data_IF_706520980502
#
_entry.id   IF_706520980502
#
_cell.length_a   1.000
_cell.length_b   1.000
_cell.length_c   1.000
_cell.angle_alpha   90.00
_cell.angle_beta   90.00
_cell.angle_gamma   90.00
#
_symmetry.space_group_name_H-M   'P 1'
#
loop_
_entity.id
_entity.type
_entity.pdbx_description
1 polymer ?
#
# COMPACT_ATOMS: atom_id res chain seq x y z
N UNK A 1 -51.33 -13.87 -10.45
CA UNK A 1 -50.26 -13.74 -9.50
C UNK A 1 -49.54 -12.27 -10.34
N UNK A 2 -49.62 -11.39 -8.87
CA UNK A 2 -49.00 -10.29 -9.11
C UNK A 2 -47.30 -10.43 -9.33
N UNK A 3 -46.89 -9.74 -10.29
CA UNK A 3 -45.54 -9.20 -10.56
C UNK A 3 -44.76 -9.14 -9.62
N UNK A 4 -45.22 -8.16 -8.26
CA UNK A 4 -44.80 -7.73 -7.58
C UNK A 4 -44.34 -8.57 -6.40
N UNK A 5 -45.36 -9.82 -6.30
CA UNK A 5 -44.71 -11.13 -5.32
C UNK A 5 -43.65 -12.33 -5.82
N UNK A 6 -43.50 -12.01 -7.37
CA UNK A 6 -42.98 -12.91 -8.34
C UNK A 6 -41.28 -12.13 -7.58
N UNK A 7 -41.16 -10.86 -7.55
CA UNK A 7 -39.94 -9.88 -7.63
C UNK A 7 -39.46 -10.48 -6.18
N UNK A 8 -40.41 -10.28 -5.49
CA UNK A 8 -40.04 -10.43 -3.77
C UNK A 8 -39.80 -11.97 -3.21
N UNK A 9 -39.92 -12.57 -4.03
CA UNK A 9 -40.02 -14.19 -3.76
C UNK A 9 -38.37 -14.27 -4.56
N UNK A 10 -37.89 -14.02 -5.37
CA UNK A 10 -36.70 -13.76 -6.46
C UNK A 10 -35.52 -13.25 -5.21
N UNK A 11 -35.51 -12.11 -5.05
CA UNK A 11 -34.65 -11.26 -3.89
C UNK A 11 -34.65 -12.06 -2.85
N UNK A 12 -35.15 -12.71 -2.07
CA UNK A 12 -35.45 -13.94 -1.15
C UNK A 12 -34.44 -14.77 -1.48
N UNK A 13 -35.07 -15.56 -2.43
CA UNK A 13 -33.80 -16.15 -2.82
C UNK A 13 -32.29 -16.17 -2.97
N UNK A 14 -32.18 -15.28 -3.87
CA UNK A 14 -31.07 -14.75 -3.81
C UNK A 14 -30.26 -14.69 -2.87
N UNK A 15 -30.98 -13.52 -2.12
CA UNK A 15 -30.23 -13.40 -0.73
C UNK A 15 -29.76 -14.61 0.35
N UNK A 16 -30.98 -15.57 0.28
CA UNK A 16 -30.46 -17.23 0.74
C UNK A 16 -29.51 -17.52 0.30
N UNK A 17 -29.27 -17.82 -1.06
CA UNK A 17 -28.45 -18.08 -1.73
C UNK A 17 -26.71 -17.05 -1.82
N UNK A 18 -26.97 -16.53 -1.59
CA UNK A 18 -25.87 -15.57 -0.99
C UNK A 18 -24.61 -15.72 0.70
N UNK A 19 -26.54 -15.47 1.22
CA UNK A 19 -25.92 -15.78 2.38
C UNK A 19 -24.79 -17.73 2.83
N UNK A 20 -25.70 -18.02 1.91
CA UNK A 20 -25.23 -19.94 2.26
C UNK A 20 -23.54 -19.67 0.94
N UNK A 21 -23.72 -19.38 0.02
CA UNK A 21 -21.99 -19.39 -0.21
C UNK A 21 -20.91 -18.09 0.85
N UNK A 22 -21.31 -17.07 1.30
CA UNK A 22 -20.40 -16.54 2.50
C UNK A 22 -20.48 -17.51 3.07
N UNK A 23 -21.36 -18.44 3.72
CA UNK A 23 -20.84 -19.66 4.97
C UNK A 23 -20.15 -20.48 4.60
N UNK A 24 -20.06 -21.15 3.22
CA UNK A 24 -19.35 -21.81 2.45
C UNK A 24 -18.32 -21.49 2.35
N UNK A 25 -17.66 -20.28 2.11
CA UNK A 25 -16.36 -19.87 2.29
C UNK A 25 -15.68 -19.41 2.97
N UNK A 26 -16.55 -19.15 4.20
CA UNK A 26 -16.13 -19.00 5.61
C UNK A 26 -15.85 -20.47 6.34
N UNK A 27 -16.03 -20.99 5.74
CA UNK A 27 -16.20 -22.80 6.22
C UNK A 27 -14.80 -23.82 5.79
N UNK A 28 -14.85 -22.84 4.09
CA UNK A 28 -13.38 -23.52 3.34
C UNK A 28 -12.10 -22.66 4.10
N UNK A 29 -12.26 -21.01 4.20
CA UNK A 29 -11.16 -20.64 4.95
C UNK A 29 -10.94 -21.25 6.45
N UNK A 30 -12.09 -21.39 7.37
CA UNK A 30 -11.59 -22.08 8.10
C UNK A 30 -10.92 -23.62 8.62
N UNK A 31 -11.20 -24.79 7.13
CA UNK A 31 -10.32 -25.56 7.13
C UNK A 31 -9.39 -25.76 6.96
N UNK A 32 -8.44 -24.27 6.56
CA UNK A 32 -6.73 -24.46 6.48
C UNK A 32 -5.91 -23.70 7.99
N UNK A 33 -6.17 -24.65 9.30
CA UNK A 33 -5.62 -23.87 10.09
C UNK A 33 -4.45 -25.02 10.04
N UNK A 34 -2.73 -24.89 9.91
CA UNK A 34 -1.84 -25.46 10.62
C UNK A 34 -0.81 -24.32 10.21
N UNK A 35 -0.70 -23.16 10.72
CA UNK A 35 0.60 -22.13 11.28
C UNK A 35 0.30 -21.38 12.10
N UNK A 36 0.78 -21.89 13.74
CA UNK A 36 0.45 -21.49 14.59
C UNK A 36 1.43 -20.08 15.32
N UNK A 37 0.99 -18.95 14.53
CA UNK A 37 1.89 -17.40 14.88
C UNK A 37 1.43 -17.39 16.30
N UNK A 38 2.41 -16.52 17.41
CA UNK A 38 2.16 -16.50 18.52
C UNK A 38 1.67 -15.27 18.39
N UNK A 39 0.47 -15.17 19.22
CA UNK A 39 -0.49 -13.93 19.41
C UNK A 39 0.29 -13.01 20.62
N UNK A 40 0.60 -12.03 20.35
CA UNK A 40 0.92 -10.97 21.43
C UNK A 40 -0.46 -10.36 21.83
N UNK A 41 -1.17 -10.21 22.97
CA UNK A 41 -2.09 -10.17 23.73
C UNK A 41 -2.22 -7.84 23.97
N UNK A 42 -2.72 -7.17 22.04
CA UNK A 42 -2.46 -6.24 22.26
C UNK A 42 -3.83 -5.85 22.83
N UNK A 43 -3.89 -5.11 23.59
CA UNK A 43 -5.46 -4.43 24.24
C UNK A 43 -5.66 -3.39 23.61
N UNK A 44 -6.66 -3.47 22.60
CA UNK A 44 -7.39 -2.30 22.03
C UNK A 44 -7.98 -1.84 23.04
N UNK A 45 -7.79 -0.21 23.13
CA UNK A 45 -8.72 1.16 23.51
C UNK A 45 -8.96 2.11 22.44
N UNK A 46 -10.05 2.32 23.04
CA UNK A 46 -10.82 3.32 21.78
C UNK A 46 -9.74 4.63 21.89
N UNK A 47 -8.96 5.41 21.03
CA UNK A 47 -8.05 6.11 21.24
C UNK A 47 -9.13 7.88 21.39
N UNK A 48 -9.03 8.93 22.51
CA UNK A 48 -9.39 10.11 22.39
C UNK A 48 -8.25 10.97 22.77
N UNK A 49 -7.58 11.17 21.89
CA UNK A 49 -6.24 11.79 21.97
C UNK A 49 -5.77 13.07 20.73
N UNK A 50 -5.13 14.34 21.37
CA UNK A 50 -5.11 14.87 20.06
C UNK A 50 -4.67 14.95 18.71
N UNK A 51 -5.02 15.45 17.89
CA UNK A 51 -4.55 15.57 16.40
C UNK A 51 -3.43 16.61 16.22
N UNK A 52 -2.43 15.70 16.23
CA UNK A 52 -0.86 16.21 16.02
C UNK A 52 -1.00 15.93 14.60
N UNK A 53 -0.57 17.20 13.79
CA UNK A 53 -0.59 17.20 12.31
C UNK A 53 1.05 16.15 12.19
N UNK A 54 0.34 15.56 10.78
CA UNK A 54 1.59 14.21 10.39
C UNK A 54 2.70 14.83 10.02
N UNK A 55 3.95 14.40 9.76
CA UNK A 55 4.98 14.89 8.74
C UNK A 55 5.01 14.72 7.48
N UNK A 56 5.58 15.52 6.74
CA UNK A 56 4.88 15.63 5.19
C UNK A 56 6.40 14.79 4.59
N UNK A 57 5.92 14.00 3.84
CA UNK A 57 7.32 13.19 3.47
C UNK A 57 6.75 13.35 1.86
N UNK A 58 7.55 13.55 1.30
CA UNK A 58 7.92 14.14 0.02
C UNK A 58 7.97 13.11 -1.02
N UNK A 59 8.10 11.95 -0.75
CA UNK A 59 7.78 10.74 -1.61
C UNK A 59 6.98 9.75 -1.54
N UNK A 60 6.06 10.26 -0.34
CA UNK A 60 4.20 9.35 -0.01
C UNK A 60 4.18 10.36 1.11
N UNK A 61 3.05 11.22 -0.14
CA UNK A 61 2.72 12.65 0.93
C UNK A 61 1.20 12.17 1.57
N UNK A 62 0.58 10.92 1.12
CA UNK A 62 -0.67 10.34 1.41
C UNK A 62 -0.71 9.32 2.19
N UNK A 63 -0.04 8.74 2.92
CA UNK A 63 0.72 7.77 3.96
C UNK A 63 -0.62 6.83 4.74
N UNK A 64 -1.83 7.68 4.65
CA UNK A 64 -2.66 7.31 5.41
C UNK A 64 -4.09 7.43 4.53
N UNK A 65 -4.21 7.68 3.33
CA UNK A 65 -4.92 7.25 2.39
C UNK A 65 -4.42 6.09 1.25
N UNK A 66 -2.87 5.96 1.14
CA UNK A 66 -2.27 4.69 0.13
C UNK A 66 -3.05 3.35 1.54
N UNK A 67 -3.40 3.66 2.97
CA UNK A 67 -2.93 2.52 3.78
C UNK A 67 -1.78 2.22 4.07
N UNK A 68 -0.86 3.14 4.43
CA UNK A 68 0.72 2.46 4.93
C UNK A 68 0.78 2.90 6.13
N UNK A 69 0.01 4.29 6.54
CA UNK A 69 -0.46 4.11 8.17
C UNK A 69 -1.67 3.59 8.54
N UNK A 70 -1.58 2.86 9.43
CA UNK A 70 -2.89 2.51 9.99
C UNK A 70 -3.38 3.61 11.15
N UNK A 71 -4.64 3.80 11.53
CA UNK A 71 -5.40 4.48 12.32
C UNK A 71 -6.46 3.97 13.28
N UNK A 72 -6.68 2.70 13.35
CA UNK A 72 -7.57 2.22 14.30
C UNK A 72 -7.26 2.40 15.50
N UNK A 73 -6.15 1.87 16.04
CA UNK A 73 -5.70 1.46 17.54
C UNK A 73 -4.94 2.68 17.97
N UNK A 74 -4.74 2.93 19.63
CA UNK A 74 -3.44 2.77 20.25
C UNK A 74 -2.44 2.11 20.44
N UNK A 75 -0.87 2.01 19.45
CA UNK A 75 -0.29 1.35 19.90
C UNK A 75 0.94 1.98 20.42
N UNK A 76 2.08 1.31 20.85
CA UNK A 76 3.25 1.75 21.60
C UNK A 76 4.72 1.54 20.32
N UNK A 77 5.07 2.52 19.71
CA UNK A 77 5.93 2.93 18.26
C UNK A 77 7.33 2.23 19.20
N UNK A 78 7.86 0.86 18.65
CA UNK A 78 8.96 0.34 18.96
C UNK A 78 10.13 0.90 18.93
N UNK A 79 10.69 2.32 18.39
CA UNK A 79 11.57 3.01 18.00
C UNK A 79 11.48 3.91 19.22
N UNK A 80 10.37 4.72 19.84
CA UNK A 80 10.63 5.59 21.21
C UNK A 80 9.85 5.11 22.34
N UNK A 81 9.32 4.15 21.97
CA UNK A 81 8.24 3.95 23.30
C UNK A 81 7.23 5.01 23.39
N UNK A 82 6.76 5.64 22.44
CA UNK A 82 5.71 5.99 22.94
C UNK A 82 4.24 6.09 22.20
N UNK A 83 3.19 6.10 22.85
CA UNK A 83 2.05 6.01 22.77
C UNK A 83 1.57 6.34 21.32
N UNK A 84 1.30 6.05 20.05
CA UNK A 84 0.88 6.48 19.08
C UNK A 84 -0.59 5.45 18.14
N UNK A 85 -1.56 6.74 17.66
CA UNK A 85 -2.76 6.63 17.28
C UNK A 85 -2.57 6.44 15.93
N UNK A 86 -1.41 6.72 15.42
CA UNK A 86 -1.20 6.40 13.65
C UNK A 86 0.36 5.88 13.82
N UNK A 87 0.15 4.94 12.82
CA UNK A 87 1.64 3.87 13.23
C UNK A 87 1.46 3.14 11.64
N UNK A 88 2.93 2.55 11.02
CA UNK A 88 3.17 1.96 10.24
C UNK A 88 4.01 0.54 10.59
N UNK A 89 3.23 -0.17 9.68
CA UNK A 89 3.01 -1.75 10.02
C UNK A 89 3.34 -2.34 9.06
N UNK A 90 4.29 -1.64 7.58
CA UNK A 90 4.35 -2.63 6.54
C UNK A 90 6.00 -2.84 6.47
N UNK A 91 6.49 -3.37 4.83
CA UNK A 91 7.53 -3.59 5.13
C UNK A 91 8.82 -2.53 5.72
N UNK A 92 9.81 -2.77 6.73
CA UNK A 92 10.82 -2.32 6.93
C UNK A 92 12.00 -3.23 7.54
N UNK A 93 12.80 -3.15 6.11
CA UNK A 93 14.22 -4.43 6.60
C UNK A 93 15.06 -3.85 6.98
N UNK A 94 15.19 -4.75 8.43
CA UNK A 94 15.77 -4.69 9.83
C UNK A 94 15.52 -6.13 10.13
N UNK A 95 16.79 -6.39 10.96
CA UNK A 95 17.15 -7.58 11.80
C UNK A 95 15.76 -7.65 12.73
N UNK A 96 16.00 -6.76 13.66
CA UNK A 96 14.80 -6.82 14.48
C UNK A 96 13.43 -7.15 14.09
N UNK A 97 12.48 -7.65 15.00
CA UNK A 97 10.81 -7.75 14.50
C UNK A 97 10.38 -6.84 15.11
N UNK A 98 9.76 -5.30 14.45
CA UNK A 98 9.15 -4.41 14.22
C UNK A 98 7.92 -4.60 14.16
N UNK A 99 6.55 -4.01 14.76
CA UNK A 99 5.30 -4.21 14.88
C UNK A 99 4.71 -2.97 14.37
N UNK A 100 5.82 -2.13 15.10
CA UNK A 100 4.36 -0.56 15.06
C UNK A 100 5.70 0.41 14.79
N UNK A 101 6.03 1.65 14.09
CA UNK A 101 6.63 2.90 13.83
C UNK A 101 5.66 3.93 13.92
N UNK A 102 6.01 5.01 14.68
CA UNK A 102 5.31 5.75 14.77
C UNK A 102 5.84 7.10 13.06
N UNK A 103 4.74 7.72 12.65
CA UNK A 103 5.59 8.21 11.63
C UNK A 103 6.27 9.78 11.77
N UNK A 104 6.65 10.62 13.38
CA UNK A 104 8.00 10.87 13.53
C UNK A 104 9.30 10.46 13.50
N UNK A 105 8.88 9.17 14.21
CA UNK A 105 10.62 8.39 13.85
C UNK A 105 10.90 8.20 12.49
N UNK A 106 9.77 8.10 11.99
CA UNK A 106 10.10 7.58 10.36
C UNK A 106 10.46 8.78 9.70
N UNK A 107 10.06 10.18 9.96
CA UNK A 107 10.10 11.63 9.19
C UNK A 107 11.55 12.11 9.95
N UNK A 108 12.03 11.68 11.16
CA UNK A 108 13.88 12.19 11.83
C UNK A 108 14.52 11.58 11.52
N UNK A 109 14.40 10.22 10.43
CA UNK A 109 15.19 8.86 10.81
C UNK A 109 16.05 8.30 11.99
N UNK A 110 14.85 8.13 13.14
CA UNK A 110 15.20 7.51 14.47
C UNK A 110 15.34 6.09 13.57
N UNK A 111 13.85 5.57 13.33
CA UNK A 111 13.56 4.37 13.34
C UNK A 111 14.66 3.16 12.62
N UNK A 112 14.99 4.07 11.32
CA UNK A 112 16.32 3.51 10.69
C UNK A 112 17.58 3.44 11.45
N UNK A 113 18.26 4.65 12.19
CA UNK A 113 19.16 4.82 13.02
C UNK A 113 19.54 3.36 14.07
N UNK A 114 18.28 3.28 14.90
CA UNK A 114 17.79 2.66 15.93
C UNK A 114 18.15 0.81 15.06
N UNK A 115 17.11 1.00 14.29
CA UNK A 115 17.57 -0.75 14.00
C UNK A 115 18.40 -1.19 12.34
N UNK A 116 19.06 0.03 12.33
CA UNK A 116 19.94 0.04 11.05
C UNK A 116 19.05 -0.85 9.48
N UNK A 117 17.97 -0.06 9.75
CA UNK A 117 17.21 -0.67 8.41
C UNK A 117 16.29 0.05 7.82
N UNK A 118 16.10 0.21 6.33
CA UNK A 118 15.19 0.82 5.69
C UNK A 118 13.18 0.70 5.14
N UNK A 119 13.04 1.56 4.41
CA UNK A 119 11.52 1.49 4.18
C UNK A 119 11.59 0.83 3.38
N UNK A 120 12.61 0.94 1.97
CA UNK A 120 12.52 0.65 0.60
C UNK A 120 14.02 0.20 0.05
N UNK A 121 14.09 -0.79 -0.72
CA UNK A 121 15.48 -1.92 -0.99
C UNK A 121 16.28 -0.34 -1.90
N UNK A 122 17.45 0.24 -1.50
CA UNK A 122 18.07 0.62 -2.01
C UNK A 122 18.67 0.50 -3.71
N UNK A 123 18.39 -1.10 -3.91
CA UNK A 123 18.71 -1.38 -4.94
C UNK A 123 17.09 -1.69 -5.99
N UNK A 124 16.55 -1.68 -5.45
CA UNK A 124 14.74 -1.36 -6.30
C UNK A 124 14.65 -0.07 -6.16
N UNK A 125 15.40 0.71 -6.65
CA UNK A 125 14.77 1.96 -7.20
C UNK A 125 15.24 2.38 -8.77
N UNK A 126 14.76 3.38 -9.10
CA UNK A 126 15.56 4.04 -10.43
C UNK A 126 16.65 4.83 -10.16
N UNK A 127 17.55 4.82 -10.87
CA UNK A 127 18.78 5.86 -10.73
C UNK A 127 18.49 7.23 -10.41
N UNK A 128 18.70 7.67 -9.01
CA UNK A 128 18.69 8.97 -9.17
C UNK A 128 20.39 9.78 -8.58
N UNK A 129 21.00 11.24 -9.20
CA UNK A 129 22.34 11.39 -8.98
C UNK A 129 22.52 11.75 -7.65
N UNK A 130 21.49 12.22 -7.18
CA UNK A 130 21.94 12.54 -5.70
C UNK A 130 21.12 11.70 -4.85
N UNK A 131 22.54 11.03 -4.29
CA UNK A 131 22.44 10.31 -2.74
C UNK A 131 21.50 11.02 -2.01
N UNK A 132 21.67 11.89 -1.44
CA UNK A 132 20.37 12.73 -0.39
C UNK A 132 19.13 12.34 -0.68
N UNK A 133 18.83 12.28 -1.62
CA UNK A 133 17.20 11.78 -2.50
C UNK A 133 17.44 10.59 -2.10
N UNK A 134 18.09 9.65 -2.64
CA UNK A 134 18.10 8.19 -1.86
C UNK A 134 17.54 7.50 -0.62
N UNK A 135 18.91 8.64 0.25
CA UNK A 135 18.53 8.51 1.78
C UNK A 135 17.19 8.79 2.33
N UNK A 136 16.94 10.19 1.86
CA UNK A 136 15.21 10.43 1.83
C UNK A 136 14.47 9.24 1.89
N UNK A 137 14.47 8.79 0.53
CA UNK A 137 13.55 7.48 0.42
C UNK A 137 13.18 6.88 1.33
N UNK A 138 14.78 5.92 1.42
CA UNK A 138 15.34 4.85 2.37
C UNK A 138 14.96 4.92 3.62
N UNK A 139 15.34 5.97 3.66
CA UNK A 139 15.89 6.37 5.34
C UNK A 139 14.37 7.09 6.07
N UNK A 140 13.46 7.81 5.12
CA UNK A 140 12.79 8.86 6.07
C UNK A 140 11.37 8.89 5.29
N UNK A 141 11.37 7.97 4.66
CA UNK A 141 9.88 7.99 3.61
C UNK A 141 9.37 6.08 4.04
N UNK A 142 7.54 6.44 4.23
CA UNK A 142 7.18 5.43 4.32
C UNK A 142 7.26 4.38 3.28
N UNK A 143 7.59 2.87 3.57
CA UNK A 143 6.95 1.83 2.02
C UNK A 143 5.54 2.08 1.56
N UNK A 144 5.82 1.49 0.55
CA UNK A 144 4.26 0.85 0.00
C UNK A 144 4.46 -1.05 0.29
N UNK A 145 3.55 -1.74 -0.29
CA UNK A 145 3.73 -2.70 -0.22
C UNK A 145 3.00 -3.68 -1.16
N UNK A 146 4.24 -4.50 -1.76
CA UNK A 146 4.43 -5.02 -3.40
C UNK A 146 3.43 -6.27 -3.31
N UNK A 147 2.94 -6.90 -4.44
CA UNK A 147 3.22 -8.83 -4.32
C UNK A 147 4.33 -9.12 -4.18
N UNK A 148 5.67 -8.17 -5.48
CA UNK A 148 6.53 -9.07 -5.29
C UNK A 148 7.81 -8.05 -4.85
N UNK A 149 8.92 -7.41 -4.51
CA UNK A 149 9.52 -6.76 -4.28
C UNK A 149 9.19 -5.37 -4.83
N UNK A 150 8.71 -4.03 -4.06
CA UNK A 150 8.44 -3.17 -4.23
C UNK A 150 10.00 -2.01 -5.20
N UNK A 151 9.37 -1.56 -6.27
CA UNK A 151 10.66 -0.94 -7.10
C UNK A 151 9.79 0.83 -7.32
N UNK A 152 10.98 1.60 -6.62
CA UNK A 152 10.54 3.25 -6.52
C UNK A 152 11.22 3.52 -7.63
N UNK A 153 10.06 4.28 -8.84
CA UNK A 153 10.13 5.49 -9.60
C UNK A 153 11.11 6.47 -9.56
N UNK A 154 11.60 6.98 -10.34
CA UNK A 154 11.96 8.59 -10.31
C UNK A 154 11.90 9.06 -12.16
N UNK A 155 11.66 10.19 -11.77
CA UNK A 155 11.24 11.18 -13.14
C UNK A 155 11.94 12.38 -12.60
N UNK A 156 12.45 13.05 -13.77
CA UNK A 156 13.31 14.63 -13.31
C UNK A 156 13.98 14.53 -12.81
N UNK A 157 15.30 13.39 -12.49
CA UNK A 157 16.09 13.36 -11.67
C UNK A 157 15.66 13.38 -10.18
N UNK A 158 14.75 13.12 -10.13
CA UNK A 158 14.25 12.80 -8.66
C UNK A 158 13.27 11.30 -8.33
N UNK A 159 13.01 10.99 -7.03
CA UNK A 159 12.13 10.29 -6.95
C UNK A 159 10.45 10.55 -7.19
N UNK A 160 9.41 10.10 -7.56
CA UNK A 160 7.85 10.47 -7.64
C UNK A 160 7.18 10.04 -6.60
N UNK A 161 6.62 10.70 -6.04
CA UNK A 161 5.54 10.21 -4.67
C UNK A 161 4.57 9.21 -5.23
N UNK A 162 5.04 8.13 -4.69
CA UNK A 162 3.76 7.50 -4.06
C UNK A 162 2.06 7.47 -4.12
N UNK A 163 1.16 7.24 -4.98
CA UNK A 163 -0.47 8.21 -5.19
C UNK A 163 -1.12 7.01 -4.47
N UNK A 164 -0.75 5.95 -4.58
CA UNK A 164 -1.56 5.27 -3.98
C UNK A 164 -1.73 3.55 -5.19
N UNK A 165 -2.32 2.53 -4.80
CA UNK A 165 -2.98 1.38 -5.80
C UNK A 165 -3.95 1.59 -6.52
N UNK A 166 -3.60 1.06 -7.90
CA UNK A 166 -4.63 1.07 -9.24
C UNK A 166 -5.17 0.47 -9.72
N UNK A 167 -6.17 -0.13 -10.50
CA UNK A 167 -6.51 -0.68 -11.62
C UNK A 167 -6.40 0.14 -12.73
N UNK A 168 -7.15 -0.64 -13.71
CA UNK A 168 -7.24 -0.08 -15.07
C UNK A 168 -8.19 1.10 -14.93
N UNK A 169 -9.03 1.32 -14.39
CA UNK A 169 -10.61 2.04 -14.26
C UNK A 169 -9.81 3.40 -13.77
N UNK A 170 -8.77 3.42 -13.30
CA UNK A 170 -8.22 4.53 -12.09
C UNK A 170 -6.94 5.04 -13.33
N UNK A 171 -6.09 4.07 -14.23
CA UNK A 171 -5.81 5.02 -15.20
C UNK A 171 -5.84 5.10 -16.39
N UNK A 172 -6.90 4.50 -17.24
CA UNK A 172 -7.98 4.71 -18.34
C UNK A 172 -7.99 6.46 -18.77
N UNK A 173 -8.58 7.06 -17.86
CA UNK A 173 -9.29 8.47 -17.46
C UNK A 173 -7.71 9.51 -18.01
N UNK A 174 -6.69 8.63 -17.31
CA UNK A 174 -5.57 9.38 -16.95
C UNK A 174 -4.49 9.19 -17.87
N UNK A 175 -4.40 8.50 -19.08
CA UNK A 175 -3.11 7.83 -19.83
C UNK A 175 -2.44 8.92 -20.82
N UNK A 176 -2.87 10.31 -21.03
CA UNK A 176 -2.43 11.42 -21.30
C UNK A 176 -1.65 12.41 -20.51
N UNK A 177 -1.51 12.02 -19.47
CA UNK A 177 -1.02 12.56 -17.72
C UNK A 177 0.09 11.86 -17.59
N UNK A 178 0.39 10.79 -18.04
CA UNK A 178 1.70 9.75 -18.07
C UNK A 178 3.20 10.18 -18.95
N UNK A 179 3.88 10.15 -18.05
CA UNK A 179 5.52 10.47 -18.93
C UNK A 179 5.66 9.80 -19.99
N UNK A 180 5.59 8.17 -20.11
CA UNK A 180 6.09 7.28 -20.99
C UNK A 180 5.53 6.04 -20.41
N UNK A 181 4.08 5.74 -20.02
CA UNK A 181 3.84 4.24 -20.34
C UNK A 181 4.02 3.45 -20.79
N UNK A 182 4.11 3.36 -21.75
CA UNK A 182 4.93 1.63 -22.64
C UNK A 182 6.52 1.56 -21.88
N UNK A 183 7.09 2.51 -21.74
CA UNK A 183 8.17 2.05 -21.02
C UNK A 183 8.00 1.97 -19.91
N UNK A 184 7.02 2.35 -18.82
CA UNK A 184 7.03 1.90 -17.71
C UNK A 184 6.60 0.35 -17.45
N UNK A 185 5.83 0.34 -18.75
CA UNK A 185 5.11 -1.32 -18.63
C UNK A 185 6.23 -2.15 -19.38
N UNK A 186 7.29 -1.95 -20.24
CA UNK A 186 7.91 -2.64 -20.98
C UNK A 186 9.25 -2.91 -19.89
N UNK A 187 9.80 -2.07 -18.77
CA UNK A 187 11.07 -2.28 -17.28
C UNK A 187 10.25 -3.23 -16.22
N UNK A 188 9.19 -3.06 -16.03
CA UNK A 188 8.25 -3.69 -14.88
C UNK A 188 8.31 -5.23 -15.39
N UNK A 189 7.59 -5.53 -16.21
CA UNK A 189 7.21 -6.97 -16.91
C UNK A 189 6.75 -7.22 -18.12
N UNK A 190 6.81 -6.41 -19.52
CA UNK A 190 6.48 -6.42 -20.61
C UNK A 190 4.91 -6.43 -20.79
N UNK A 191 4.43 -6.22 -20.58
CA UNK A 191 2.64 -5.80 -20.38
C UNK A 191 2.54 -5.19 -21.83
N UNK A 192 1.95 -4.74 -22.64
CA UNK A 192 1.30 -4.03 -23.10
C UNK A 192 0.47 -3.37 -22.41
N UNK A 193 0.28 -1.89 -23.24
CA UNK A 193 -1.15 -1.16 -23.06
C UNK A 193 -2.41 -1.88 -23.55
N UNK A 194 -2.46 -2.83 -24.16
CA UNK A 194 -3.27 -3.28 -24.95
C UNK A 194 -3.81 -4.31 -23.80
N UNK A 195 -2.86 -4.71 -23.07
CA UNK A 195 -2.93 -5.97 -22.17
C UNK A 195 -3.50 -5.48 -20.40
N UNK A 196 -3.37 -3.96 -20.59
CA UNK A 196 -4.04 -3.72 -18.83
C UNK A 196 -5.33 -3.76 -18.64
N UNK A 197 -6.24 -3.35 -19.90
CA UNK A 197 -7.76 -3.81 -19.84
C UNK A 197 -8.25 -5.08 -19.02
N UNK A 198 -7.34 -6.24 -19.29
CA UNK A 198 -7.26 -7.43 -18.87
C UNK A 198 -6.75 -8.24 -17.44
N UNK A 199 -5.81 -7.36 -17.50
CA UNK A 199 -5.27 -7.94 -16.27
C UNK A 199 -5.27 -6.62 -15.10
N UNK A 200 -4.59 -5.72 -15.15
CA UNK A 200 -4.98 -4.45 -13.93
C UNK A 200 -5.85 -3.95 -13.29
N UNK A 201 -5.39 -4.54 -12.14
CA UNK A 201 -7.11 -4.93 -11.04
C UNK A 201 -6.73 -4.22 -10.17
N UNK A 202 -6.99 -3.45 -9.33
CA UNK A 202 -6.90 -2.73 -7.81
C UNK A 202 -7.43 -3.80 -6.89
N UNK A 203 -6.33 -4.71 -6.53
CA UNK A 203 -6.15 -5.54 -5.79
C UNK A 203 -6.75 -7.20 -5.96
N UNK A 204 -6.17 -6.83 -7.20
CA UNK A 204 -6.08 -8.16 -8.06
C UNK A 204 -4.72 -8.80 -8.12
N UNK A 205 -4.72 -10.10 -8.85
CA UNK A 205 -3.37 -10.74 -9.42
C UNK A 205 -2.38 -9.89 -10.24
N UNK A 206 -2.73 -9.23 -10.84
CA UNK A 206 -1.83 -7.93 -11.48
C UNK A 206 -2.20 -6.84 -11.02
N UNK A 207 -1.36 -5.85 -9.72
CA UNK A 207 -1.65 -4.47 -8.74
C UNK A 207 -0.48 -3.25 -9.70
N UNK A 208 -1.43 -2.24 -10.11
CA UNK A 208 -0.92 -1.29 -10.32
C UNK A 208 -0.57 -0.53 -9.22
N UNK A 209 0.81 0.28 -9.23
CA UNK A 209 1.01 0.76 -8.04
C UNK A 209 1.42 2.59 -9.10
N UNK A 210 0.87 3.48 -8.68
CA UNK A 210 0.59 4.76 -9.38
C UNK A 210 1.51 5.88 -9.00
N UNK A 211 2.52 6.09 -9.10
CA UNK A 211 3.21 7.14 -8.84
C UNK A 211 3.31 8.30 -9.75
N UNK A 212 3.67 9.78 -9.27
CA UNK A 212 3.56 10.73 -9.89
C UNK A 212 5.04 11.90 -9.58
N UNK A 213 5.56 12.61 -10.54
CA UNK A 213 6.81 12.83 -10.61
C UNK A 213 6.60 14.83 -10.26
N UNK A 214 7.15 14.79 -9.14
CA UNK A 214 7.32 15.96 -8.11
C UNK A 214 7.05 17.22 -8.89
N UNK A 215 8.15 17.06 -10.34
CA UNK A 215 8.40 18.45 -10.84
C UNK A 215 7.80 18.58 -12.02
N UNK A 216 7.10 17.27 -12.71
CA UNK A 216 6.13 17.67 -13.99
C UNK A 216 5.29 17.41 -14.12
N UNK A 217 4.49 16.35 -12.67
CA UNK A 217 3.26 16.40 -12.14
C UNK A 217 2.86 15.05 -13.44
N UNK A 218 3.89 14.59 -14.22
CA UNK A 218 3.38 13.47 -14.90
C UNK A 218 3.35 12.34 -14.16
N UNK A 219 2.26 11.45 -14.34
CA UNK A 219 2.47 10.19 -13.90
C UNK A 219 3.07 9.24 -14.56
N UNK A 220 3.57 7.96 -13.67
CA UNK A 220 4.38 6.44 -13.74
C UNK A 220 3.86 5.61 -13.17
N UNK A 221 3.83 4.39 -13.86
CA UNK A 221 3.34 3.17 -13.91
C UNK A 221 4.06 2.31 -13.17
N UNK A 222 4.34 1.13 -11.91
CA UNK A 222 5.14 0.53 -11.76
C UNK A 222 3.76 -0.89 -11.73
N UNK A 223 4.15 -1.67 -12.01
CA UNK A 223 3.10 -3.25 -11.44
C UNK A 223 3.68 -4.49 -11.37
N UNK A 224 3.09 -5.52 -10.83
CA UNK A 224 3.91 -6.55 -10.50
C UNK A 224 2.66 -7.90 -10.56
N UNK A 225 2.70 -8.97 -10.28
CA UNK A 225 1.78 -10.49 -10.16
C UNK A 225 2.23 -11.07 -8.63
N UNK A 226 1.20 -11.58 -8.29
CA UNK A 226 1.48 -12.72 -6.93
C UNK A 226 1.93 -13.80 -7.09
#
# INVERSE_FOLDING_TARGET
MDYADAIIALEKAITIENKQKDKTQLIELSAHKDVIKPKSKIKKTKSEVAKRDLPFFKYHPEPTLTGAFETDNVVTCDCCNKPTDVYYTNPFFAIDDIDALCPWCIADGKATKKFEGSFQDDINVDEVEDKQKLIELVERTPGYSGWQQEYWLAHCNDYCAFKGYVGWQEIEPILSEFADIETDLANAGGLSLADLPKYLKDNGSCQGYLFQCICCNKYRLYYDFD
#
